data_IF_243225563431
#
_entry.id   IF_243225563431
#
_cell.length_a   1.000
_cell.length_b   1.000
_cell.length_c   1.000
_cell.angle_alpha   90.00
_cell.angle_beta   90.00
_cell.angle_gamma   90.00
#
_symmetry.space_group_name_H-M   'P 1'
#
loop_
_entity.id
_entity.type
_entity.pdbx_description
1 polymer ?
#
# COMPACT_ATOMS: atom_id res chain seq x y z
N UNK A 1 -5.78 18.54 13.22
CA UNK A 1 -5.46 17.48 12.09
C UNK A 1 -4.27 16.72 12.37
N UNK A 2 -4.23 15.82 12.33
CA UNK A 2 -2.91 14.94 12.70
C UNK A 2 -1.99 15.29 10.96
N UNK A 3 -0.62 15.21 10.74
CA UNK A 3 -0.31 15.89 9.85
C UNK A 3 -0.48 14.43 9.20
N UNK A 4 -0.37 13.12 9.07
CA UNK A 4 -0.62 12.00 8.18
C UNK A 4 -2.02 12.22 7.71
N UNK A 5 -3.20 13.03 8.64
CA UNK A 5 -4.59 13.07 8.04
C UNK A 5 -4.46 14.14 6.88
N UNK A 6 -3.91 14.79 7.55
CA UNK A 6 -4.05 16.12 5.92
C UNK A 6 -3.10 15.53 4.76
N UNK A 7 -2.24 14.96 4.92
CA UNK A 7 -1.46 14.32 4.00
C UNK A 7 -2.46 13.43 3.20
N UNK A 8 -3.05 12.70 3.80
CA UNK A 8 -4.27 11.49 3.25
C UNK A 8 -5.21 12.33 2.50
N UNK A 9 -5.72 13.50 3.29
CA UNK A 9 -7.11 14.08 2.94
C UNK A 9 -6.88 15.20 1.51
N UNK A 10 -5.53 15.46 1.04
CA UNK A 10 -4.66 15.90 -0.06
C UNK A 10 -4.34 14.62 -1.61
N UNK A 11 -4.24 13.54 -0.67
CA UNK A 11 -3.59 12.43 -1.30
C UNK A 11 -5.37 12.25 -2.53
N UNK A 12 -6.22 11.90 -1.95
CA UNK A 12 -7.89 11.83 -1.55
C UNK A 12 -8.55 12.87 -2.51
N UNK A 13 -7.86 13.90 -2.58
CA UNK A 13 -8.08 14.50 -3.90
C UNK A 13 -7.55 15.26 -4.90
N UNK A 14 -6.95 13.83 -5.21
CA UNK A 14 -5.42 13.57 -6.16
C UNK A 14 -4.51 14.70 -6.30
N UNK A 15 -4.11 15.12 -5.19
CA UNK A 15 -2.95 15.55 -4.57
C UNK A 15 -1.68 14.18 -4.88
N UNK A 16 -0.87 14.54 -6.37
CA UNK A 16 0.26 13.40 -6.78
C UNK A 16 1.40 13.76 -5.45
N UNK A 17 1.53 15.00 -5.24
CA UNK A 17 2.76 15.05 -4.09
C UNK A 17 2.23 14.44 -2.82
N UNK A 18 1.19 14.84 -2.24
CA UNK A 18 0.85 13.87 -0.86
C UNK A 18 0.74 12.20 -1.27
N UNK A 19 0.34 12.10 -2.03
CA UNK A 19 0.92 10.64 -2.22
C UNK A 19 1.62 10.26 -2.33
N UNK A 20 3.08 10.53 -3.13
CA UNK A 20 4.52 10.51 -2.94
C UNK A 20 5.12 10.92 -1.74
N UNK A 21 4.32 11.16 -0.74
CA UNK A 21 4.55 11.08 0.96
C UNK A 21 4.53 9.99 1.16
N UNK A 22 2.93 9.67 1.19
CA UNK A 22 2.65 8.42 1.40
C UNK A 22 3.13 7.23 1.53
N UNK A 23 3.61 7.10 -0.29
CA UNK A 23 4.43 5.86 -0.46
C UNK A 23 5.98 6.10 0.06
N UNK A 24 6.72 7.39 0.15
CA UNK A 24 7.78 7.04 0.77
C UNK A 24 8.13 6.95 2.78
N UNK A 25 6.93 7.56 3.20
CA UNK A 25 6.79 7.15 4.59
C UNK A 25 6.35 5.44 4.88
N UNK A 26 6.23 4.56 3.79
CA UNK A 26 5.66 3.57 3.93
C UNK A 26 5.99 2.30 2.87
N UNK A 27 6.38 2.63 2.32
CA UNK A 27 7.45 1.70 0.75
C UNK A 27 8.38 0.56 2.19
N UNK A 28 9.03 1.01 2.37
CA UNK A 28 9.98 -0.14 3.63
C UNK A 28 9.23 -0.86 4.13
N UNK A 29 8.54 -0.85 4.43
CA UNK A 29 6.84 -1.57 5.49
C UNK A 29 6.35 -2.70 5.07
N UNK A 30 5.77 -1.87 3.96
CA UNK A 30 5.20 -2.93 3.00
C UNK A 30 5.78 -3.54 2.13
N UNK A 31 7.09 -3.69 1.50
CA UNK A 31 8.01 -4.45 0.88
C UNK A 31 8.31 -5.30 1.85
N UNK A 32 8.88 -5.19 3.42
CA UNK A 32 9.29 -5.81 4.11
C UNK A 32 8.02 -6.75 4.54
N UNK A 33 7.15 -6.95 4.55
CA UNK A 33 5.99 -7.62 4.91
C UNK A 33 5.78 -8.56 3.84
N UNK A 34 5.82 -8.28 2.32
CA UNK A 34 5.68 -8.82 1.34
C UNK A 34 6.61 -9.80 1.15
N UNK A 35 7.94 -9.33 1.09
CA UNK A 35 8.90 -10.25 1.25
C UNK A 35 9.26 -11.13 1.98
N UNK A 36 9.10 -11.13 3.70
CA UNK A 36 8.48 -11.84 4.37
C UNK A 36 7.39 -13.48 4.28
N UNK A 37 6.64 -13.11 3.16
CA UNK A 37 5.96 -14.06 2.92
C UNK A 37 5.53 -14.35 1.59
N UNK A 38 6.74 -13.68 0.60
CA UNK A 38 6.90 -14.46 -0.86
C UNK A 38 8.46 -15.24 -0.79
N UNK A 39 9.35 -14.91 0.04
CA UNK A 39 10.68 -15.14 0.25
C UNK A 39 11.74 -14.95 -1.04
N UNK A 40 11.26 -14.18 -1.83
CA UNK A 40 12.20 -13.54 -3.43
C UNK A 40 12.02 -12.22 -3.54
N UNK A 41 12.80 -11.60 -3.54
CA UNK A 41 13.32 -10.28 -3.75
C UNK A 41 12.41 -9.50 -4.89
N UNK A 42 12.61 -10.50 -6.21
CA UNK A 42 12.02 -9.69 -7.44
C UNK A 42 10.59 -9.64 -7.37
N UNK A 43 10.08 -10.79 -6.66
CA UNK A 43 8.50 -11.11 -6.41
C UNK A 43 8.00 -10.11 -5.62
N UNK A 44 9.05 -9.68 -4.75
CA UNK A 44 8.42 -8.59 -3.40
C UNK A 44 8.29 -7.16 -4.02
N UNK A 45 9.53 -7.08 -4.77
CA UNK A 45 9.64 -5.58 -5.46
C UNK A 45 8.55 -5.59 -6.43
N UNK A 46 7.52 -6.51 -7.09
CA UNK A 46 6.95 -6.23 -8.63
C UNK A 46 5.74 -6.13 -7.24
N UNK A 47 5.65 -6.89 -5.95
CA UNK A 47 4.09 -6.83 -5.64
C UNK A 47 4.21 -6.22 -4.69
N UNK A 48 5.37 -5.17 -4.17
CA UNK A 48 5.15 -4.20 -3.71
C UNK A 48 4.40 -2.58 -4.51
N UNK A 49 5.15 -2.86 -5.55
CA UNK A 49 5.10 -1.58 -6.67
C UNK A 49 2.73 -1.88 -6.96
N UNK A 50 2.83 -3.33 -7.18
CA UNK A 50 1.45 -3.22 -7.28
C UNK A 50 0.57 -2.46 -6.47
N UNK A 51 0.56 -2.91 -4.80
CA UNK A 51 0.07 -2.79 -3.77
C UNK A 51 0.34 -1.00 -3.73
N UNK A 52 0.64 -0.58 -4.28
CA UNK A 52 1.24 1.44 -4.61
C UNK A 52 0.23 1.75 -5.39
N UNK A 53 -0.09 0.64 -6.47
CA UNK A 53 -0.50 1.46 -7.58
C UNK A 53 -1.69 1.06 -7.49
N UNK A 54 -2.75 0.02 -6.81
CA UNK A 54 -3.93 -0.52 -6.12
C UNK A 54 -4.26 0.67 -5.52
N UNK A 55 -3.29 1.24 -4.46
CA UNK A 55 -3.54 2.06 -3.62
C UNK A 55 -3.64 4.16 -4.10
N UNK A 56 -2.81 3.72 -4.86
CA UNK A 56 -3.55 4.57 -6.21
C UNK A 56 -4.77 5.26 -6.62
N UNK A 57 -5.35 3.67 -7.12
CA UNK A 57 -6.35 3.89 -7.86
C UNK A 57 -7.80 3.74 -6.75
N UNK A 58 -7.21 3.38 -5.85
CA UNK A 58 -8.27 3.22 -4.94
C UNK A 58 -8.45 4.20 -3.75
N UNK A 59 -7.20 5.07 -3.58
CA UNK A 59 -7.33 6.53 -2.72
C UNK A 59 -8.40 6.97 -2.90
N UNK A 60 -8.91 7.99 -3.76
CA UNK A 60 -10.21 8.73 -4.23
C UNK A 60 -11.43 8.46 -3.13
N UNK A 61 -11.50 6.87 -2.69
CA UNK A 61 -12.57 6.31 -2.23
C UNK A 61 -12.07 6.15 -1.14
N UNK A 62 -11.10 6.60 -0.59
CA UNK A 62 -10.67 6.37 1.06
C UNK A 62 -11.41 6.67 2.04
N UNK A 63 -11.89 6.14 3.10
CA UNK A 63 -12.47 6.82 4.11
C UNK A 63 -11.81 6.45 5.11
N UNK A 64 -11.36 7.72 6.15
CA UNK A 64 -10.52 8.12 7.55
C UNK A 64 -11.82 6.61 7.81
N UNK A 65 -11.34 5.94 8.51
CA UNK A 65 -11.96 5.28 10.09
C UNK A 65 -11.34 5.02 11.46
N UNK A 66 -10.37 6.15 11.84
CA UNK A 66 -9.71 6.14 12.74
C UNK A 66 -8.56 4.84 13.18
N UNK A 67 -8.34 4.38 11.99
CA UNK A 67 -6.79 3.48 11.66
C UNK A 67 -5.92 4.19 10.73
N UNK A 68 -4.94 4.04 11.42
CA UNK A 68 -3.57 4.34 10.82
C UNK A 68 -3.25 3.98 9.44
N UNK A 69 -3.18 5.18 8.63
CA UNK A 69 -3.46 4.78 6.83
C UNK A 69 -2.57 3.56 6.27
N UNK A 70 -1.59 3.33 7.01
CA UNK A 70 -0.44 2.15 6.67
C UNK A 70 -1.25 0.96 7.00
N UNK A 71 -2.18 0.77 7.84
CA UNK A 71 -3.25 -0.43 7.68
C UNK A 71 -4.22 -0.61 6.79
N UNK A 72 -4.33 0.23 6.28
CA UNK A 72 -4.94 0.03 5.17
C UNK A 72 -4.53 -0.31 3.44
N UNK A 73 -3.24 0.22 3.86
CA UNK A 73 -2.22 -0.62 3.04
C UNK A 73 -1.74 -1.84 2.97
N UNK A 74 -1.39 -2.16 4.50
CA UNK A 74 -1.13 -3.46 4.97
C UNK A 74 -2.58 -4.61 4.28
N UNK A 75 -3.59 -4.50 3.93
CA UNK A 75 -5.17 -4.89 3.94
C UNK A 75 -4.58 -5.09 1.78
N UNK A 76 -4.38 -3.97 1.52
CA UNK A 76 -3.94 -4.20 0.32
C UNK A 76 -2.92 -5.22 -0.21
N UNK A 77 -1.80 -5.15 0.66
CA UNK A 77 -0.65 -6.13 0.47
C UNK A 77 -1.30 -7.31 0.89
N UNK A 78 -1.79 -7.65 1.65
CA UNK A 78 -1.99 -9.20 2.04
C UNK A 78 -3.11 -9.78 0.84
N UNK A 79 -4.26 -9.11 0.38
CA UNK A 79 -4.65 -9.40 -0.61
C UNK A 79 -3.82 -10.25 -1.88
N UNK A 80 -2.81 -8.93 -2.02
CA UNK A 80 -1.91 -9.16 -3.39
C UNK A 80 -1.24 -10.49 -3.32
N UNK A 81 -0.18 -10.61 -1.79
CA UNK A 81 0.47 -11.76 -1.19
C UNK A 81 -0.72 -13.05 -1.53
N UNK A 82 -1.74 -12.92 -1.31
CA UNK A 82 -2.50 -14.17 -1.19
C UNK A 82 -2.95 -14.29 -2.52
N UNK A 83 -3.11 -13.44 -3.03
CA UNK A 83 -3.85 -13.95 -5.21
C UNK A 83 -2.31 -14.43 -5.47
N UNK A 84 -1.39 -13.70 -5.30
CA UNK A 84 0.26 -14.58 -5.74
C UNK A 84 0.34 -15.68 -5.32
N UNK A 85 0.53 -16.26 -3.91
CA UNK A 85 0.92 -17.71 -3.42
C UNK A 85 -0.49 -18.56 -4.00
N UNK A 86 -1.58 -18.24 -3.98
CA UNK A 86 -2.94 -18.77 -4.61
C UNK A 86 -2.79 -19.60 -6.52
N UNK A 87 -1.76 -18.65 -7.42
CA UNK A 87 -1.02 -18.61 -8.44
C UNK A 87 -0.07 -19.29 -8.54
N UNK A 88 0.78 -19.32 -7.73
CA UNK A 88 1.96 -20.28 -7.23
C UNK A 88 1.63 -21.85 -7.11
N UNK A 89 0.76 -22.41 -6.33
CA UNK A 89 0.66 -23.20 -6.26
C UNK A 89 -0.70 -24.15 -6.79
N UNK A 90 -0.62 -23.55 -8.10
CA UNK A 90 -1.28 -24.06 -9.40
C UNK A 90 -0.76 -24.52 -10.33
#
# INVERSE_FOLDING_TARGET
MSIEKDVVSRAVKGDGGAFAQLYEEHFDRIYRYVYLKVGNQAEAEDLTQEVFVKALEAIGSYKWRNLPFVAWLFRIAHNQVIDYLRKQGR
#
